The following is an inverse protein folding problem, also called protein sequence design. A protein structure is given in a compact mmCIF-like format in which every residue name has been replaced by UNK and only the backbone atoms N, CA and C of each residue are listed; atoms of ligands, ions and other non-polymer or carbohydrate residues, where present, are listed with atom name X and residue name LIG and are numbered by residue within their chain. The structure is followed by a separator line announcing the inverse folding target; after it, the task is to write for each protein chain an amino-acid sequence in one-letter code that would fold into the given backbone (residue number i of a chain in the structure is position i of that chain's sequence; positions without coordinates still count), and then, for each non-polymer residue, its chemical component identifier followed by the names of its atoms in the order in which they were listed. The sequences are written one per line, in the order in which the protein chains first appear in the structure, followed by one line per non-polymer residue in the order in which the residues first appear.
data_IF_809340003721
#
_entry.id   IF_809340003721
#
_cell.length_a   1.000
_cell.length_b   1.000
_cell.length_c   1.000
_cell.angle_alpha   90.00
_cell.angle_beta   90.00
_cell.angle_gamma   90.00
#
_symmetry.space_group_name_H-M   'P 1'
#
loop_
_entity.id
_entity.type
_entity.pdbx_description
1 polymer ?
#
# COMPACT_ATOMS: atom_id res chain seq x y z
N UNK A 1 -24.06 -17.79 -1.01
CA UNK A 1 -22.40 -17.83 -0.57
C UNK A 1 -22.08 -18.74 -1.81
N UNK A 2 -22.27 -19.94 -2.51
CA UNK A 2 -21.34 -20.65 -3.46
C UNK A 2 -22.00 -20.15 -4.81
N UNK A 3 -22.79 -18.84 -5.10
CA UNK A 3 -22.58 -18.52 -6.35
C UNK A 3 -21.94 -16.99 -6.28
N UNK A 4 -21.65 -16.37 -4.90
CA UNK A 4 -20.75 -15.47 -5.13
C UNK A 4 -19.00 -15.97 -4.87
N UNK A 5 -18.81 -16.90 -4.15
CA UNK A 5 -17.94 -18.28 -4.52
C UNK A 5 -17.23 -18.20 -5.91
N UNK A 6 -18.40 -18.48 -7.02
CA UNK A 6 -17.95 -18.94 -8.07
C UNK A 6 -18.10 -17.69 -8.72
N UNK A 7 -18.83 -16.85 -8.99
CA UNK A 7 -18.62 -15.64 -9.12
C UNK A 7 -17.46 -15.04 -9.30
N UNK A 8 -16.74 -14.55 -8.00
CA UNK A 8 -15.35 -14.53 -7.34
C UNK A 8 -14.13 -15.14 -8.03
N UNK A 9 -14.00 -16.61 -7.76
CA UNK A 9 -13.30 -16.97 -8.80
C UNK A 9 -13.21 -16.90 -10.16
N UNK A 10 -14.21 -16.42 -10.98
CA UNK A 10 -14.16 -16.53 -12.25
C UNK A 10 -13.53 -15.10 -12.15
N UNK A 11 -13.82 -13.72 -11.24
CA UNK A 11 -13.49 -12.40 -11.89
C UNK A 11 -11.41 -12.81 -11.46
N UNK A 12 -11.02 -13.88 -9.97
CA UNK A 12 -9.82 -14.01 -9.82
C UNK A 12 -9.08 -14.40 -11.14
N UNK A 13 -9.68 -15.57 -11.86
CA UNK A 13 -9.05 -16.24 -12.88
C UNK A 13 -9.06 -15.11 -14.11
N UNK A 14 -9.85 -14.04 -14.39
CA UNK A 14 -10.05 -13.18 -15.88
C UNK A 14 -9.02 -11.98 -15.31
N UNK A 15 -8.95 -11.80 -13.62
CA UNK A 15 -7.85 -11.13 -13.45
C UNK A 15 -6.17 -10.93 -13.49
N UNK A 16 -5.84 -12.66 -12.74
CA UNK A 16 -5.03 -13.10 -12.80
C UNK A 16 -4.67 -13.22 -15.02
N UNK A 17 -5.14 -13.88 -15.23
CA UNK A 17 -4.91 -14.08 -16.81
C UNK A 17 -4.73 -12.28 -17.42
N UNK A 18 -5.61 -11.07 -17.66
CA UNK A 18 -5.34 -10.03 -17.63
C UNK A 18 -4.03 -9.75 -16.93
N UNK A 19 -3.22 -9.77 -16.00
CA UNK A 19 -2.46 -9.10 -15.48
C UNK A 19 -1.39 -10.27 -15.43
N UNK A 20 -1.31 -11.26 -16.68
CA UNK A 20 -0.18 -12.08 -16.61
C UNK A 20 -0.13 -11.79 -18.19
N UNK A 21 -1.22 -11.08 -19.52
CA UNK A 21 -0.69 -10.00 -20.26
C UNK A 21 -0.15 -9.13 -20.20
N UNK A 22 -0.61 -8.59 -19.27
CA UNK A 22 -0.29 -7.03 -19.22
C UNK A 22 0.95 -6.60 -18.46
N UNK A 23 1.43 -7.35 -17.23
CA UNK A 23 2.60 -7.31 -17.32
C UNK A 23 3.92 -6.73 -17.43
N UNK A 24 4.22 -7.82 -18.66
CA UNK A 24 5.18 -7.68 -19.35
C UNK A 24 5.03 -6.62 -20.28
N UNK A 25 4.22 -6.15 -20.73
CA UNK A 25 3.93 -4.90 -21.86
C UNK A 25 3.87 -3.46 -21.12
N UNK A 26 3.77 -3.62 -19.97
CA UNK A 26 4.18 -2.41 -18.52
C UNK A 26 5.99 -2.17 -18.39
N UNK A 27 6.10 -3.85 -18.46
CA UNK A 27 7.88 -3.72 -18.15
C UNK A 27 8.25 -3.38 -19.38
N UNK A 28 8.17 -3.79 -20.43
CA UNK A 28 8.83 -3.51 -21.50
C UNK A 28 8.72 -1.70 -21.71
N UNK A 29 7.41 -0.64 -21.65
CA UNK A 29 7.44 -0.03 -21.30
C UNK A 29 8.31 1.26 -20.29
N UNK A 30 8.30 0.44 -19.12
CA UNK A 30 9.27 1.32 -18.19
C UNK A 30 10.80 1.24 -18.12
N UNK A 31 11.00 -0.01 -18.98
CA UNK A 31 12.58 0.14 -19.54
C UNK A 31 12.83 1.45 -20.95
N UNK A 32 11.80 1.16 -21.80
CA UNK A 32 11.87 1.52 -22.83
C UNK A 32 11.96 3.47 -22.49
N UNK A 33 11.31 3.98 -21.44
CA UNK A 33 10.85 5.32 -21.66
C UNK A 33 11.74 5.23 -20.42
N UNK A 34 13.03 4.44 -19.89
CA UNK A 34 14.36 4.97 -18.66
C UNK A 34 13.76 4.81 -17.74
N UNK A 35 12.42 4.66 -16.65
CA UNK A 35 12.01 4.18 -15.44
C UNK A 35 12.63 3.62 -14.65
N UNK A 36 14.34 3.60 -14.59
CA UNK A 36 15.33 2.97 -13.67
C UNK A 36 15.44 3.52 -12.71
N UNK A 37 15.58 3.08 -11.97
CA UNK A 37 16.31 3.68 -10.64
C UNK A 37 17.58 3.54 -10.81
N UNK A 38 18.02 5.55 -11.02
CA UNK A 38 18.99 5.41 -10.98
C UNK A 38 20.08 6.36 -9.59
N UNK A 39 19.51 4.91 -8.33
CA UNK A 39 20.81 5.21 -7.61
C UNK A 39 21.71 4.97 -7.75
N UNK A 40 22.78 6.12 -9.02
CA UNK A 40 23.93 6.30 -9.16
C UNK A 40 25.00 7.14 -8.50
N UNK A 41 26.05 6.66 -8.25
CA UNK A 41 27.23 7.48 -8.06
C UNK A 41 27.47 8.94 -7.49
N UNK A 42 26.15 9.73 -7.59
CA UNK A 42 26.55 11.02 -6.55
C UNK A 42 25.95 11.17 -4.99
N UNK A 43 24.91 9.89 -4.50
CA UNK A 43 24.81 9.74 -3.12
C UNK A 43 26.52 9.07 -2.82
N UNK A 44 26.82 7.98 -3.36
CA UNK A 44 28.10 7.53 -2.91
C UNK A 44 29.12 8.55 -2.12
N UNK A 45 29.18 10.03 -3.05
CA UNK A 45 30.51 10.55 -2.73
C UNK A 45 30.63 11.71 -1.43
N UNK A 46 29.53 11.96 -1.25
CA UNK A 46 28.83 13.17 -0.47
C UNK A 46 28.46 12.48 1.37
N UNK A 47 28.17 11.26 1.54
CA UNK A 47 27.64 11.40 2.70
C UNK A 47 28.46 10.25 3.67
N UNK A 48 28.79 10.84 4.59
CA UNK A 48 29.54 10.34 5.84
C UNK A 48 28.36 10.10 6.83
N UNK A 49 27.66 8.93 6.93
CA UNK A 49 27.03 8.34 8.40
C UNK A 49 26.06 7.48 7.86
N UNK A 50 24.64 7.45 8.28
CA UNK A 50 23.63 6.61 8.02
C UNK A 50 23.29 6.44 6.61
N UNK A 51 23.63 7.25 5.98
CA UNK A 51 23.16 7.72 3.79
C UNK A 51 23.80 6.51 3.61
N UNK A 52 25.10 6.88 4.02
CA UNK A 52 26.60 5.62 3.59
C UNK A 52 26.12 4.17 3.77
N UNK A 53 25.17 3.38 4.44
CA UNK A 53 24.91 2.40 5.08
C UNK A 53 23.83 2.14 4.55
N UNK A 54 22.88 3.06 4.21
CA UNK A 54 21.71 2.81 3.65
C UNK A 54 21.87 2.20 1.74
N UNK A 55 22.64 3.21 1.41
CA UNK A 55 23.64 3.04 0.15
C UNK A 55 24.27 1.66 -0.10
N UNK A 56 24.69 1.58 0.99
CA UNK A 56 25.68 0.15 1.50
C UNK A 56 24.51 -1.25 0.96
N UNK A 57 23.72 -1.30 1.65
CA UNK A 57 22.29 -2.33 1.81
C UNK A 57 22.06 -2.04 0.30
N UNK A 58 21.26 -0.99 -0.17
CA UNK A 58 20.83 -0.72 -1.45
C UNK A 58 21.84 -1.54 -2.42
N UNK A 59 22.73 -1.55 -2.50
CA UNK A 59 23.70 -2.20 -3.56
C UNK A 59 24.10 -2.90 -3.54
N UNK A 60 24.30 -3.47 -2.20
CA UNK A 60 24.17 -4.66 -1.93
C UNK A 60 23.04 -6.13 -2.55
N UNK A 61 21.68 -4.93 -2.78
CA UNK A 61 20.70 -6.02 -3.31
C UNK A 61 20.45 -5.58 -4.93
N UNK A 62 21.53 -5.44 -5.37
CA UNK A 62 22.21 -5.04 -7.07
C UNK A 62 20.74 -4.53 -7.44
N UNK A 63 20.35 -3.94 -7.30
CA UNK A 63 19.09 -2.95 -7.44
C UNK A 63 19.02 -2.19 -8.51
N UNK A 64 20.42 -2.03 -9.43
CA UNK A 64 21.02 -0.79 -10.16
C UNK A 64 19.66 -1.06 -11.48
N UNK A 65 19.26 -0.91 -11.95
CA UNK A 65 18.80 -1.19 -13.66
C UNK A 65 17.14 -1.64 -12.87
N UNK A 66 16.37 -1.55 -12.26
CA UNK A 66 15.19 -2.63 -11.72
C UNK A 66 14.27 -1.15 -11.80
N UNK A 67 13.49 -1.12 -12.85
CA UNK A 67 12.45 0.02 -13.32
C UNK A 67 11.40 0.16 -12.24
N UNK A 68 11.29 1.38 -11.78
CA UNK A 68 9.84 1.83 -10.95
C UNK A 68 9.18 1.71 -11.42
N UNK A 69 7.82 1.80 -10.69
CA UNK A 69 6.44 2.28 -11.09
C UNK A 69 5.84 0.57 -11.62
N UNK A 70 6.11 -0.41 -11.78
CA UNK A 70 5.36 -1.28 -11.77
C UNK A 70 4.15 -1.96 -11.22
N UNK A 71 3.75 -1.03 -9.90
CA UNK A 71 2.19 -0.73 -9.35
C UNK A 71 1.01 -0.53 -10.02
N UNK A 72 1.80 0.60 -11.45
CA UNK A 72 0.73 0.72 -12.60
C UNK A 72 -0.20 -0.44 -12.98
N UNK A 73 0.11 -1.57 -13.03
CA UNK A 73 -0.36 -3.02 -13.06
C UNK A 73 -1.69 -2.70 -12.36
N UNK A 74 -0.94 -3.07 -10.88
CA UNK A 74 -2.69 -2.85 -9.69
C UNK A 74 -3.59 -1.52 -10.31
N UNK A 75 -2.57 -0.05 -10.11
CA UNK A 75 -3.50 0.96 -10.30
C UNK A 75 -4.38 1.06 -11.72
N UNK A 76 -4.29 0.63 -12.79
CA UNK A 76 -5.11 0.30 -13.69
C UNK A 76 -5.81 -0.82 -13.95
N UNK A 77 -5.37 -2.24 -13.98
CA UNK A 77 -6.02 -3.20 -14.07
C UNK A 77 -7.56 -3.56 -12.55
N UNK A 78 -7.20 -3.10 -11.41
CA UNK A 78 -8.48 -3.30 -10.75
C UNK A 78 -9.51 -2.68 -10.90
N UNK A 79 -9.39 -1.26 -11.31
CA UNK A 79 -10.56 -0.32 -10.94
C UNK A 79 -10.98 -0.55 -12.51
N UNK A 80 -10.11 -0.65 -13.61
CA UNK A 80 -11.11 -1.34 -14.85
C UNK A 80 -11.82 -2.63 -14.85
N UNK A 81 -11.13 -3.56 -14.11
CA UNK A 81 -11.68 -5.04 -14.05
C UNK A 81 -12.93 -4.45 -13.10
N UNK A 82 -12.65 -3.99 -12.24
CA UNK A 82 -14.05 -3.57 -11.12
C UNK A 82 -15.24 -3.42 -12.29
N UNK A 83 -14.81 -2.39 -12.63
CA UNK A 83 -15.79 -1.72 -13.35
C UNK A 83 -16.56 -2.48 -14.32
N UNK A 84 -15.37 -3.03 -15.06
CA UNK A 84 -16.23 -4.14 -16.12
C UNK A 84 -16.72 -5.32 -15.38
N UNK A 85 -16.54 -5.73 -14.36
CA UNK A 85 -16.87 -7.37 -14.06
C UNK A 85 -17.59 -7.52 -12.98
N UNK A 86 -18.24 -6.19 -11.86
CA UNK A 86 -19.20 -6.11 -10.43
C UNK A 86 -20.25 -5.01 -11.05
N UNK A 87 -21.05 -5.43 -10.30
CA UNK A 87 -22.51 -4.06 -10.61
C UNK A 87 -21.87 -2.96 -9.32
N UNK A 88 -21.56 -1.78 -10.35
CA UNK A 88 -21.57 -0.36 -9.48
C UNK A 88 -22.28 0.07 -8.62
N UNK A 89 -22.28 0.13 -6.90
CA UNK A 89 -23.29 0.89 -6.57
C UNK A 89 -22.50 2.34 -6.10
N UNK A 90 -23.25 3.04 -5.34
CA UNK A 90 -23.00 4.68 -5.13
C UNK A 90 -21.27 4.32 -4.40
N UNK A 91 -21.63 3.14 -3.28
CA UNK A 91 -20.14 2.87 -2.31
C UNK A 91 -18.96 2.37 -3.24
N UNK A 92 -19.26 1.32 -3.88
CA UNK A 92 -18.26 0.71 -5.08
C UNK A 92 -17.71 2.30 -5.96
N UNK A 93 -18.85 3.11 -6.46
CA UNK A 93 -18.09 3.87 -7.11
C UNK A 93 -17.48 5.25 -6.81
N UNK A 94 -17.33 5.29 -5.07
CA UNK A 94 -16.79 6.21 -4.13
C UNK A 94 -15.08 5.26 -3.95
N UNK A 95 -15.71 4.39 -3.85
CA UNK A 95 -13.97 3.30 -3.85
C UNK A 95 -13.52 3.23 -5.27
N UNK A 96 -13.69 2.92 -6.35
CA UNK A 96 -13.19 3.66 -7.40
C UNK A 96 -12.34 4.69 -7.88
N UNK A 97 -13.44 5.96 -7.59
CA UNK A 97 -12.51 7.49 -7.67
C UNK A 97 -11.59 7.12 -6.77
N UNK A 98 -11.60 6.53 -5.41
CA UNK A 98 -10.50 6.62 -4.61
C UNK A 98 -9.26 5.94 -4.68
N UNK A 99 -9.58 4.87 -5.49
CA UNK A 99 -8.29 3.85 -5.96
C UNK A 99 -7.65 4.75 -7.56
N UNK A 100 -8.40 5.36 -8.01
CA UNK A 100 -7.69 5.98 -8.83
C UNK A 100 -7.16 7.11 -8.58
N UNK A 101 -7.45 8.07 -8.15
CA UNK A 101 -7.26 9.41 -7.06
C UNK A 101 -5.64 9.18 -6.32
N UNK A 102 -5.64 7.71 -5.67
CA UNK A 102 -4.39 7.48 -4.79
C UNK A 102 -3.14 6.79 -5.77
N UNK A 103 -4.06 6.10 -6.66
CA UNK A 103 -2.83 5.38 -7.51
C UNK A 103 -1.95 6.66 -8.57
N UNK A 104 -2.86 7.66 -8.70
CA UNK A 104 -2.29 8.58 -9.80
C UNK A 104 -1.87 9.48 -9.04
N UNK A 105 -1.95 9.83 -7.41
CA UNK A 105 -0.86 10.44 -6.38
C UNK A 105 0.06 9.61 -6.42
N UNK A 106 0.07 8.28 -6.29
CA UNK A 106 1.73 7.49 -6.01
C UNK A 106 2.61 7.53 -7.19
N UNK A 107 1.89 7.38 -8.24
CA UNK A 107 2.10 7.54 -9.77
C UNK A 107 3.37 8.78 -9.72
N UNK A 108 2.46 10.11 -9.97
CA UNK A 108 3.47 11.35 -9.79
C UNK A 108 4.28 11.74 -8.64
N UNK A 109 4.53 10.96 -7.43
CA UNK A 109 5.25 11.28 -6.26
C UNK A 109 6.33 10.39 -7.53
N UNK A 110 6.48 9.14 -8.07
CA UNK A 110 7.36 8.20 -8.40
C UNK A 110 8.00 8.83 -9.09
N UNK A 111 7.13 9.74 -10.50
CA UNK A 111 7.68 10.29 -11.57
C UNK A 111 8.47 11.75 -11.50
N UNK A 112 7.99 12.79 -10.08
CA UNK A 112 8.66 13.82 -9.39
C UNK A 112 10.25 13.06 -9.43
N UNK A 113 9.87 11.82 -8.30
CA UNK A 113 10.96 11.60 -7.96
C UNK A 113 12.38 11.19 -8.22
N UNK A 114 11.86 10.00 -9.81
CA UNK A 114 12.77 9.94 -10.42
C UNK A 114 13.12 11.02 -11.42
N UNK A 115 12.45 12.09 -12.23
CA UNK A 115 12.92 12.74 -12.93
C UNK A 115 13.72 13.68 -12.33
N UNK A 116 13.66 13.88 -10.66
CA UNK A 116 14.15 14.94 -10.44
C UNK A 116 15.82 14.82 -9.85
N UNK A 117 15.61 13.09 -9.86
CA UNK A 117 17.07 12.84 -9.71
C UNK A 117 17.91 12.04 -10.91
N UNK A 118 17.22 12.62 -12.16
CA UNK A 118 17.71 12.73 -13.10
C UNK A 118 18.10 14.10 -13.87
N UNK A 119 17.33 14.90 -13.66
CA UNK A 119 17.57 16.68 -14.40
C UNK A 119 17.28 17.65 -14.15
N UNK A 120 17.45 17.55 -13.17
CA UNK A 120 17.74 19.29 -11.79
C UNK A 120 17.82 18.87 -10.45
N UNK A 121 19.20 18.75 -9.97
CA UNK A 121 20.05 18.96 -8.42
C UNK A 121 19.10 20.28 -7.78
N UNK A 122 17.88 21.37 -8.08
CA UNK A 122 17.34 21.69 -7.06
C UNK A 122 15.91 21.36 -6.94
N UNK A 123 15.61 20.66 -7.32
CA UNK A 123 14.42 19.12 -7.55
C UNK A 123 14.85 18.43 -6.50
N UNK A 124 15.34 17.70 -6.83
CA UNK A 124 16.19 16.79 -6.06
C UNK A 124 16.55 17.28 -4.30
N UNK A 125 17.30 18.35 -4.15
CA UNK A 125 17.31 18.72 -2.84
C UNK A 125 16.58 19.22 -2.13
N UNK A 126 15.47 19.61 -2.66
CA UNK A 126 13.55 20.00 -2.47
C UNK A 126 13.67 18.56 -1.75
N UNK A 127 13.40 17.75 -2.77
CA UNK A 127 12.72 16.57 -2.63
C UNK A 127 13.31 16.17 -1.10
N UNK A 128 14.73 15.96 -0.79
CA UNK A 128 14.81 15.49 -0.04
C UNK A 128 14.52 16.24 1.88
N UNK A 129 13.83 17.17 1.28
CA UNK A 129 13.69 18.41 2.03
C UNK A 129 12.19 17.97 3.53
N UNK A 130 12.09 18.22 4.60
CA UNK A 130 11.06 17.98 5.59
C UNK A 130 9.54 18.77 4.65
N UNK A 131 9.91 20.06 4.06
CA UNK A 131 8.32 20.66 3.25
C UNK A 131 8.19 19.57 2.03
N UNK A 132 8.75 18.98 1.51
CA UNK A 132 8.19 18.33 0.25
C UNK A 132 7.33 16.99 1.04
N UNK A 133 8.15 16.02 2.12
CA UNK A 133 7.10 14.82 2.48
C UNK A 133 5.77 15.86 3.63
N UNK A 134 5.95 17.09 4.07
CA UNK A 134 4.90 17.23 4.66
C UNK A 134 3.69 17.92 3.27
N UNK A 135 3.96 18.44 2.55
CA UNK A 135 3.09 18.58 1.36
C UNK A 135 2.67 16.99 0.23
N UNK A 136 3.16 15.83 0.42
CA UNK A 136 2.50 14.51 0.16
C UNK A 136 1.67 14.66 1.07
N UNK A 137 2.18 14.65 2.49
CA UNK A 137 1.35 13.98 3.53
C UNK A 137 -0.27 14.73 3.55
N UNK A 138 0.05 16.13 3.36
CA UNK A 138 -1.64 16.95 3.02
C UNK A 138 -2.23 17.18 2.11
N UNK A 139 -1.53 16.98 0.94
CA UNK A 139 -2.19 16.31 -0.30
C UNK A 139 -3.01 15.13 0.25
N UNK A 140 -1.97 13.99 0.03
CA UNK A 140 -2.98 13.38 0.46
C UNK A 140 -4.08 12.84 1.89
N UNK A 141 -4.21 13.87 2.62
CA UNK A 141 -5.20 13.70 3.45
C UNK A 141 -5.96 14.30 2.84
N UNK A 142 -5.69 15.46 2.02
CA UNK A 142 -7.06 16.19 1.48
C UNK A 142 -7.81 15.56 0.59
N UNK A 143 -6.86 14.36 0.16
CA UNK A 143 -7.78 13.54 -1.03
C UNK A 143 -8.69 12.16 0.10
N UNK A 144 -8.05 12.13 0.93
CA UNK A 144 -8.33 11.29 2.17
C UNK A 144 -9.53 11.56 2.26
N UNK A 145 -10.12 12.60 2.90
CA UNK A 145 -11.01 13.78 3.67
C UNK A 145 -11.78 13.60 2.59
N UNK A 146 -11.43 14.28 0.96
CA UNK A 146 -12.42 14.19 0.19
C UNK A 146 -13.50 13.17 -0.74
N UNK A 147 -12.56 11.52 -0.55
CA UNK A 147 -13.29 10.59 -0.46
C UNK A 147 -14.15 10.13 0.79
N UNK A 148 -13.64 10.22 1.60
CA UNK A 148 -14.94 10.37 3.00
C UNK A 148 -15.72 11.30 2.93
N UNK A 149 -15.67 11.94 2.62
CA UNK A 149 -16.85 13.30 2.54
C UNK A 149 -17.82 12.73 1.13
N UNK A 150 -17.30 11.88 0.14
CA UNK A 150 -17.96 11.60 -1.31
C UNK A 150 -18.76 10.45 -0.49
N UNK A 151 -18.34 9.34 0.36
CA UNK A 151 -18.90 8.18 1.24
C UNK A 151 -19.64 8.77 1.60
N UNK A 152 -19.14 9.49 2.44
CA UNK A 152 -20.97 10.19 3.17
C UNK A 152 -21.98 10.91 2.54
N UNK A 153 -22.03 11.56 1.60
CA UNK A 153 -23.39 11.89 0.67
C UNK A 153 -23.91 10.88 -0.11
N UNK A 154 -23.10 9.01 0.19
CA UNK A 154 -23.94 8.20 -0.83
C UNK A 154 -25.48 8.07 0.21
N UNK A 155 -25.04 8.33 1.57
CA UNK A 155 -26.25 8.08 2.40
C UNK A 155 -26.11 6.65 3.16
N UNK A 156 -25.09 6.21 2.40
CA UNK A 156 -24.97 4.31 2.88
C UNK A 156 -23.73 4.48 4.09
N UNK A 157 -23.17 5.29 4.40
CA UNK A 157 -22.26 5.66 5.34
C UNK A 157 -22.64 6.21 6.98
N UNK A 158 -24.01 5.92 7.32
CA UNK A 158 -24.83 7.23 8.33
C UNK A 158 -23.82 6.48 10.06
N UNK A 159 -23.67 5.34 9.88
CA UNK A 159 -22.67 4.81 11.47
C UNK A 159 -21.52 3.84 11.38
N UNK A 160 -20.74 4.13 12.34
CA UNK A 160 -19.75 3.11 12.77
C UNK A 160 -19.88 2.54 14.04
N UNK A 161 -19.68 0.89 13.77
CA UNK A 161 -19.72 -0.21 15.01
C UNK A 161 -18.62 -0.16 15.66
N UNK A 162 -18.51 -0.28 16.84
CA UNK A 162 -17.02 -1.03 17.32
C UNK A 162 -17.67 -2.24 18.14
N UNK A 163 -17.53 -3.58 17.52
CA UNK A 163 -17.88 -4.57 18.30
C UNK A 163 -19.54 -4.91 18.55
N UNK A 164 -19.97 -4.16 17.96
CA UNK A 164 -21.96 -4.00 17.80
C UNK A 164 -21.96 -3.69 19.01
N UNK A 165 -21.32 -3.27 20.11
CA UNK A 165 -21.51 -2.52 20.82
C UNK A 165 -21.96 -0.93 21.10
N UNK A 166 -21.24 -0.48 20.58
CA UNK A 166 -20.72 1.07 20.48
C UNK A 166 -21.18 1.56 19.30
N UNK A 167 -21.93 2.03 19.02
CA UNK A 167 -22.33 2.79 17.36
C UNK A 167 -22.79 4.82 17.50
N UNK A 168 -21.54 5.22 16.58
CA UNK A 168 -21.74 6.28 16.47
C UNK A 168 -21.99 6.60 15.43
N UNK A 169 -23.07 7.81 15.16
CA UNK A 169 -23.40 8.44 14.45
C UNK A 169 -22.52 8.93 13.57
N UNK A 170 -22.43 8.85 12.43
CA UNK A 170 -21.07 9.74 11.37
C UNK A 170 -22.03 11.20 11.09
N UNK A 171 -20.86 12.27 11.77
CA UNK A 171 -21.38 13.34 11.29
C UNK A 171 -19.82 13.66 10.37
N UNK A 172 -20.05 15.28 9.78
CA UNK A 172 -18.85 15.38 9.06
C UNK A 172 -17.82 15.61 10.13
N UNK A 173 -17.62 15.80 11.16
CA UNK A 173 -16.51 16.07 12.01
C UNK A 173 -15.43 14.61 12.23
N UNK A 174 -16.43 13.55 12.30
CA UNK A 174 -16.12 12.30 12.71
C UNK A 174 -15.88 12.05 10.89
N UNK A 175 -16.47 12.27 9.80
CA UNK A 175 -15.48 12.67 8.15
C UNK A 175 -14.26 12.58 8.28
N UNK A 176 -13.99 13.86 8.58
CA UNK A 176 -12.65 14.30 8.79
C UNK A 176 -11.45 13.29 9.90
N UNK A 177 -12.11 12.95 10.62
CA UNK A 177 -11.09 12.47 11.65
C UNK A 177 -11.02 11.26 11.22
N UNK A 178 -11.79 10.46 10.15
CA UNK A 178 -11.61 9.04 9.38
C UNK A 178 -10.77 9.28 8.58
N UNK A 179 -10.87 10.57 7.93
CA UNK A 179 -10.16 10.62 6.81
C UNK A 179 -8.45 11.09 7.00
N UNK A 180 -8.79 11.76 8.04
CA UNK A 180 -6.95 11.43 8.68
C UNK A 180 -6.22 10.38 9.02
N UNK A 181 -7.34 9.27 9.92
CA UNK A 181 -6.92 8.05 9.95
C UNK A 181 -6.87 7.36 8.96
N UNK A 182 -7.37 7.54 7.67
CA UNK A 182 -7.45 6.35 6.38
C UNK A 182 -5.91 6.76 5.67
N UNK A 183 -5.36 8.32 5.74
CA UNK A 183 -4.34 8.88 5.38
C UNK A 183 -3.26 8.07 5.93
N UNK A 184 -2.86 7.64 7.07
CA UNK A 184 -2.25 6.56 7.67
C UNK A 184 -2.38 5.66 7.55
N UNK A 185 -3.31 4.97 6.88
CA UNK A 185 -3.44 3.64 6.51
C UNK A 185 -2.89 3.57 5.01
N UNK A 186 -2.82 4.74 3.82
CA UNK A 186 -2.39 4.78 2.91
C UNK A 186 -0.55 4.70 3.24
N UNK A 187 -0.25 5.80 4.19
CA UNK A 187 0.79 6.21 4.08
C UNK A 187 1.65 4.72 4.98
N UNK A 188 1.36 4.27 5.68
CA UNK A 188 1.78 2.73 6.47
C UNK A 188 2.07 1.64 4.74
N UNK A 189 0.80 1.72 4.28
CA UNK A 189 1.19 0.61 2.71
C UNK A 189 2.29 1.17 1.95
N UNK A 190 2.75 2.50 2.01
CA UNK A 190 3.57 3.35 1.31
C UNK A 190 5.36 3.04 1.91
N UNK A 191 5.21 3.44 3.31
CA UNK A 191 6.34 2.80 3.45
C UNK A 191 6.50 1.32 3.59
N UNK A 192 5.55 0.29 3.96
CA UNK A 192 5.88 -1.06 3.49
C UNK A 192 6.28 -1.58 2.33
N UNK A 193 6.80 -0.93 1.23
CA UNK A 193 7.37 -0.79 -0.10
C UNK A 193 8.49 -0.47 -0.36
N UNK A 194 9.66 -1.35 0.80
CA UNK A 194 10.86 -1.03 0.69
C UNK A 194 11.71 -2.28 0.76
N UNK A 195 11.46 -3.16 0.45
CA UNK A 195 12.02 -4.47 -0.14
C UNK A 195 11.09 -5.47 -1.19
N UNK A 196 11.91 -6.14 -2.37
CA UNK A 196 10.98 -7.46 -3.09
C UNK A 196 10.55 -7.78 -2.66
N UNK A 197 9.14 -7.71 -2.88
CA UNK A 197 8.23 -8.69 -2.78
C UNK A 197 6.99 -8.35 -1.12
N UNK A 198 8.09 -7.61 -0.15
CA UNK A 198 7.58 -7.51 1.00
C UNK A 198 5.98 -6.95 1.25
N UNK A 199 6.16 -5.42 0.68
CA UNK A 199 4.54 -4.74 0.17
C UNK A 199 3.24 -5.89 -0.56
N UNK A 200 3.84 -6.11 -1.37
CA UNK A 200 2.59 -7.10 -2.30
C UNK A 200 2.34 -8.55 -1.76
N UNK A 201 3.52 -9.01 -1.10
CA UNK A 201 2.81 -10.15 0.01
C UNK A 201 2.01 -10.13 0.80
N UNK A 202 2.56 -9.60 1.66
CA UNK A 202 1.80 -8.90 3.13
C UNK A 202 -0.02 -8.55 2.26
N UNK A 203 0.36 -7.62 1.34
CA UNK A 203 -1.12 -7.54 0.88
C UNK A 203 -2.22 -8.45 0.06
N UNK A 204 -1.65 -9.49 -0.39
CA UNK A 204 -2.18 -10.98 -0.77
C UNK A 204 -2.21 -11.28 0.13
N UNK A 205 -1.65 -11.51 1.58
CA UNK A 205 -2.00 -12.07 2.94
C UNK A 205 -3.40 -11.46 3.90
N UNK A 206 -3.16 -9.84 3.56
CA UNK A 206 -4.29 -9.53 4.24
C UNK A 206 -5.46 -9.54 3.09
N UNK A 207 -5.38 -9.35 1.74
CA UNK A 207 -6.47 -9.77 1.00
C UNK A 207 -7.02 -10.99 1.17
N UNK A 208 -6.58 -12.25 0.99
CA UNK A 208 -7.19 -13.67 1.72
C UNK A 208 -7.81 -13.29 2.93
N UNK A 209 -7.10 -12.55 3.94
CA UNK A 209 -7.86 -12.43 5.51
C UNK A 209 -9.38 -11.46 5.10
N UNK A 210 -9.07 -10.91 4.60
CA UNK A 210 -10.63 -9.94 3.98
C UNK A 210 -11.44 -10.50 3.41
N UNK A 211 -11.21 -11.43 2.59
CA UNK A 211 -12.44 -12.59 1.68
C UNK A 211 -12.53 -13.54 2.52
N UNK A 212 -11.79 -14.14 3.30
CA UNK A 212 -12.50 -15.26 4.37
C UNK A 212 -13.40 -14.47 5.61
N UNK A 213 -12.98 -13.20 6.34
CA UNK A 213 -13.96 -12.63 6.88
C UNK A 213 -15.23 -12.05 6.61
N UNK A 214 -15.37 -11.28 5.13
CA UNK A 214 -17.00 -10.90 4.64
C UNK A 214 -17.01 -11.99 4.08
N UNK A 215 -16.51 -13.69 3.67
CA UNK A 215 -17.36 -14.67 3.68
C UNK A 215 -18.35 -14.82 4.67
N UNK A 216 -17.52 -14.98 5.85
CA UNK A 216 -18.20 -15.16 6.82
C UNK A 216 -19.37 -14.22 7.23
N UNK A 217 -18.98 -13.33 7.07
CA UNK A 217 -19.58 -12.28 8.04
C UNK A 217 -21.38 -11.71 6.94
N UNK A 218 -20.87 -12.18 5.45
CA UNK A 218 -22.04 -12.33 4.40
C UNK A 218 -21.75 -11.06 3.76
N UNK A 219 -20.68 -10.11 3.98
CA UNK A 219 -20.41 -8.77 3.22
C UNK A 219 -20.20 -9.43 1.72
N UNK A 220 -20.71 -10.14 0.99
CA UNK A 220 -20.89 -10.38 -0.39
C UNK A 220 -20.70 -10.01 -1.44
N UNK A 221 -21.25 -8.29 -1.53
CA UNK A 221 -20.71 -7.24 -2.36
C UNK A 221 -19.43 -6.74 -2.94
N UNK A 222 -18.67 -7.15 -1.86
CA UNK A 222 -17.07 -6.89 -1.75
C UNK A 222 -15.65 -8.19 -2.12
N UNK A 223 -16.80 -9.45 -2.10
CA UNK A 223 -16.23 -10.41 -2.76
C UNK A 223 -15.15 -10.13 -3.83
N UNK A 224 -16.34 -9.56 -5.41
CA UNK A 224 -15.78 -9.70 -6.43
C UNK A 224 -14.51 -9.34 -6.73
N UNK A 225 -14.76 -7.53 -5.86
CA UNK A 225 -13.38 -6.65 -5.89
C UNK A 225 -12.09 -7.29 -5.37
N UNK A 226 -12.32 -7.83 -3.97
CA UNK A 226 -11.00 -8.59 -3.16
C UNK A 226 -10.57 -9.84 -4.30
N UNK A 227 -11.17 -10.69 -4.82
CA UNK A 227 -10.84 -11.63 -5.77
C UNK A 227 -9.95 -11.32 -7.02
N UNK A 228 -10.66 -10.26 -7.70
CA UNK A 228 -9.80 -9.00 -8.60
C UNK A 228 -8.41 -8.54 -8.01
N UNK A 229 -8.57 -8.21 -7.10
CA UNK A 229 -7.23 -7.64 -6.02
C UNK A 229 -6.68 -8.71 -6.00
N UNK A 230 -6.88 -9.53 -5.75
CA UNK A 230 -6.03 -10.80 -5.48
C UNK A 230 -5.30 -11.61 -6.52
N UNK A 231 -5.86 -11.32 -7.64
CA UNK A 231 -4.94 -12.08 -9.09
C UNK A 231 -4.61 -10.85 -9.38
N UNK A 232 -4.70 -9.93 -9.34
CA UNK A 232 -3.51 -8.60 -10.09
C UNK A 232 -2.35 -8.99 -9.38
N UNK A 233 -2.44 -8.79 -7.41
CA UNK A 233 -1.39 -9.15 -6.80
C UNK A 233 -0.40 -10.43 -6.67
N UNK A 234 -1.49 -11.55 -7.08
CA UNK A 234 -0.72 -12.71 -7.43
C UNK A 234 0.42 -12.42 -8.44
N UNK A 235 0.17 -11.96 -9.60
CA UNK A 235 0.79 -11.55 -11.39
C UNK A 235 1.55 -10.73 -10.58
N UNK A 236 1.37 -9.85 -9.74
CA UNK A 236 2.78 -8.30 -9.63
C UNK A 236 3.45 -9.33 -8.80
N UNK A 237 3.46 -9.99 -7.68
CA UNK A 237 3.82 -10.60 -6.76
C UNK A 237 4.93 -11.44 -7.08
N UNK A 238 4.62 -11.92 -8.68
CA UNK A 238 5.73 -12.96 -9.71
C UNK A 238 6.57 -12.24 -10.38
N UNK A 239 6.26 -11.11 -10.14
CA UNK A 239 7.68 -10.18 -10.90
C UNK A 239 8.28 -9.52 -10.30
N UNK A 240 7.71 -9.00 -8.91
CA UNK A 240 8.23 -8.81 -7.95
C UNK A 240 8.93 -9.26 -6.58
N UNK A 241 9.23 -10.31 -6.56
CA UNK A 241 10.07 -11.42 -5.71
C UNK A 241 11.72 -11.52 -6.32
N UNK A 242 12.00 -11.17 -5.33
CA UNK A 242 13.83 -10.67 -5.51
C UNK A 242 14.46 -12.31 -6.25
N UNK A 243 15.11 -12.47 -7.72
CA UNK A 243 15.53 -10.66 -8.05
C UNK A 243 14.46 -9.77 -8.49
N UNK A 244 13.56 -8.51 -8.55
CA UNK A 244 12.69 -8.51 -8.73
C UNK A 244 12.77 -7.45 -10.10
N UNK A 245 12.33 -7.73 -11.03
CA UNK A 245 11.44 -7.63 -12.68
C UNK A 245 11.41 -5.90 -12.85
N UNK A 246 10.43 -5.42 -11.38
CA UNK A 246 10.12 -4.29 -11.04
C UNK A 246 9.92 -3.50 -9.84
N UNK A 247 9.87 -2.66 -9.58
CA UNK A 247 9.28 -1.92 -8.13
C UNK A 247 8.25 -1.43 -8.05
N UNK A 248 7.55 -2.32 -7.60
CA UNK A 248 5.77 -1.38 -7.52
C UNK A 248 5.93 0.29 -7.06
N UNK A 249 6.13 0.70 -6.20
CA UNK A 249 5.69 2.31 -5.50
C UNK A 249 4.60 2.83 -5.29
N UNK A 250 4.55 3.97 -5.27
CA UNK A 250 3.34 4.71 -4.27
C UNK A 250 1.96 4.18 -5.78
N UNK A 251 2.14 3.82 -6.86
CA UNK A 251 0.77 3.45 -7.55
C UNK A 251 0.09 2.33 -7.06
N UNK A 252 0.74 1.33 -6.60
CA UNK A 252 -0.10 -0.47 -5.88
C UNK A 252 -0.08 0.54 -4.77
N UNK A 253 0.75 1.16 -3.78
CA UNK A 253 1.35 0.62 -2.27
C UNK A 253 0.05 1.60 -1.53
N UNK A 254 -0.48 2.68 -1.85
CA UNK A 254 -1.25 3.64 -1.58
C UNK A 254 -2.44 3.67 -1.84
N UNK A 255 -2.95 3.29 -3.20
CA UNK A 255 -4.18 3.01 -3.34
C UNK A 255 -4.84 1.60 -2.95
N UNK A 256 -4.01 0.67 -2.75
CA UNK A 256 -3.72 -1.22 -1.87
C UNK A 256 -4.37 -0.53 -0.19
N UNK A 257 -3.52 0.49 0.00
CA UNK A 257 -3.38 0.99 1.49
C UNK A 257 -4.56 1.44 1.63
N UNK A 258 -4.63 2.36 1.13
CA UNK A 258 -6.91 2.97 1.07
C UNK A 258 -7.76 1.73 0.58
N UNK A 259 -7.81 1.04 -0.01
CA UNK A 259 -8.98 0.49 -1.10
C UNK A 259 -9.27 -1.07 0.40
N UNK A 260 -8.33 -1.45 1.35
CA UNK A 260 -8.32 -1.92 2.57
C UNK A 260 -9.04 -1.27 3.78
N UNK A 261 -8.57 0.21 3.96
CA UNK A 261 -8.96 0.96 4.90
C UNK A 261 -10.45 1.17 4.44
N UNK A 262 -10.83 0.72 3.14
CA UNK A 262 -11.96 1.63 2.56
C UNK A 262 -13.20 0.84 3.44
N UNK A 263 -12.59 -0.37 2.89
CA UNK A 263 -13.50 -1.98 2.58
C UNK A 263 -13.82 -1.66 4.37
N UNK A 264 -12.63 -2.10 4.82
CA UNK A 264 -12.90 -2.08 6.34
C UNK A 264 -14.19 -1.16 6.66
N UNK A 265 -14.02 0.00 6.56
CA UNK A 265 -14.64 1.19 7.45
C UNK A 265 -16.34 0.88 6.65
N UNK A 266 -16.78 0.76 5.29
CA UNK A 266 -17.89 0.03 4.57
C UNK A 266 -18.59 -0.89 5.05
N UNK A 267 -17.84 -1.52 5.89
CA UNK A 267 -18.29 -3.00 6.23
C UNK A 267 -18.10 -3.23 7.66
N UNK A 268 -17.69 -1.90 8.62
CA UNK A 268 -17.59 -1.72 10.29
C UNK A 268 -16.51 -2.78 10.72
N UNK A 269 -15.75 -3.29 10.21
CA UNK A 269 -14.56 -3.82 10.50
C UNK A 269 -13.57 -3.35 10.84
N UNK A 270 -13.08 -1.84 11.30
CA UNK A 270 -12.00 -1.23 11.33
C UNK A 270 -10.90 -1.69 12.36
N UNK A 271 -12.17 -2.33 13.69
CA UNK A 271 -10.92 -2.94 14.52
C UNK A 271 -9.97 -4.32 14.01
N UNK A 272 -10.67 -5.32 13.44
CA UNK A 272 -10.01 -6.33 12.52
C UNK A 272 -9.78 -5.85 11.48
N UNK A 273 -9.69 -4.81 10.84
CA UNK A 273 -8.36 -4.31 10.03
C UNK A 273 -7.34 -3.70 10.60
N UNK A 274 -7.20 -3.03 11.39
CA UNK A 274 -5.66 -2.79 12.56
C UNK A 274 -5.00 -4.20 13.29
N UNK A 275 -5.68 -5.27 12.94
CA UNK A 275 -5.15 -6.22 13.05
C UNK A 275 -4.70 -6.87 12.29
N UNK A 276 -5.56 -6.93 11.08
CA UNK A 276 -4.88 -7.89 9.79
C UNK A 276 -3.69 -7.06 9.41
N UNK A 277 -4.23 -6.00 9.01
CA UNK A 277 -2.55 -5.00 8.48
C UNK A 277 -1.41 -4.51 9.97
N UNK A 278 -1.75 -5.40 10.85
CA UNK A 278 -0.63 -4.69 12.36
C UNK A 278 0.70 -4.60 11.72
N UNK A 279 1.01 -5.57 10.88
CA UNK A 279 2.05 -5.57 10.49
C UNK A 279 3.37 -3.97 9.75
N UNK A 280 2.06 -3.72 8.54
CA UNK A 280 1.76 -2.39 7.90
C UNK A 280 2.27 -1.10 8.90
N UNK A 281 1.47 -1.22 10.50
CA UNK A 281 1.52 0.17 11.13
C UNK A 281 2.42 -0.49 11.78
N UNK A 282 3.20 -1.35 12.05
CA UNK A 282 4.74 -1.66 12.74
C UNK A 282 5.64 -0.66 12.25
N UNK A 283 5.91 -0.78 10.99
CA UNK A 283 6.83 -0.17 9.92
C UNK A 283 6.25 0.84 9.77
N UNK A 284 5.52 1.58 9.92
CA UNK A 284 5.50 2.83 10.10
C UNK A 284 5.52 3.61 11.29
N UNK A 285 4.78 2.79 12.66
CA UNK A 285 5.55 3.53 13.67
C UNK A 285 7.12 3.12 14.29
N UNK A 286 7.39 2.33 13.65
CA UNK A 286 9.01 2.18 13.25
C UNK A 286 9.79 3.81 13.10
N UNK A 287 9.14 4.20 11.83
CA UNK A 287 9.66 5.09 11.35
C UNK A 287 8.87 6.70 12.19
N UNK A 288 7.89 6.70 12.90
CA UNK A 288 7.57 7.62 13.48
C UNK A 288 8.40 8.27 14.55
N UNK A 289 8.54 7.03 15.77
CA UNK A 289 9.34 6.46 16.68
C UNK A 289 11.07 7.24 16.25
N UNK A 290 11.51 6.63 15.23
CA UNK A 290 12.61 7.03 14.87
C UNK A 290 12.69 8.52 14.67
N UNK A 291 12.14 9.46 14.09
CA UNK A 291 11.95 10.70 13.85
C UNK A 291 11.58 11.57 14.94
N UNK A 292 10.74 11.15 15.71
CA UNK A 292 10.22 11.77 17.22
C UNK A 292 11.07 11.64 17.81
N UNK A 293 11.94 10.32 18.04
CA UNK A 293 13.94 10.09 18.82
C UNK A 293 14.97 10.94 18.42
N UNK A 294 14.95 11.42 17.18
CA UNK A 294 15.99 12.50 16.49
C UNK A 294 15.70 13.90 17.15
N UNK A 295 14.46 14.22 16.95
CA UNK A 295 14.05 15.20 17.25
C UNK A 295 13.99 15.65 18.05
N UNK A 296 13.56 15.31 19.23
CA UNK A 296 13.82 15.28 20.87
C UNK A 296 14.52 14.99 21.83
N UNK A 297 15.22 13.80 21.40
CA UNK A 297 16.40 12.98 21.88
C UNK A 297 17.53 13.33 21.41
N UNK A 298 18.15 13.40 20.49
CA UNK A 298 19.32 13.37 19.27
C UNK A 298 19.52 11.72 19.16
N UNK A 299 18.80 11.21 19.89
CA UNK A 299 19.30 9.48 19.76
C UNK A 299 18.99 8.82 18.93
N UNK A 300 19.12 7.30 18.17
CA UNK A 300 18.65 6.70 17.35
C UNK A 300 18.19 5.39 18.10
N UNK A 301 16.70 4.95 17.75
CA UNK A 301 15.93 3.64 18.54
C UNK A 301 16.68 2.83 17.51
N UNK A 302 16.93 3.24 16.08
CA UNK A 302 16.31 1.91 15.14
C UNK A 302 17.94 2.32 14.60
N UNK A 303 18.82 1.82 14.18
CA UNK A 303 20.04 1.43 13.15
C UNK A 303 19.63 2.35 11.45
N UNK A 304 18.08 2.17 11.08
CA UNK A 304 17.96 2.36 10.34
C UNK A 304 16.42 2.15 9.99
N UNK A 305 15.46 3.31 9.92
CA UNK A 305 14.09 3.09 9.85
C UNK A 305 13.41 3.37 8.31
N UNK A 306 12.59 2.29 8.07
CA UNK A 306 11.47 1.73 8.58
C UNK A 306 12.43 0.83 8.96
N UNK A 307 11.16 -0.43 9.99
CA UNK A 307 12.05 -1.85 10.62
C UNK A 307 12.22 -2.74 10.15
N UNK A 308 12.17 -2.73 8.61
CA UNK A 308 12.51 -4.05 7.72
C UNK A 308 14.04 -3.30 7.13
N UNK A 309 14.36 -2.04 6.82
CA UNK A 309 15.76 -2.00 7.07
C UNK A 309 16.83 -1.43 8.51
N UNK A 310 15.79 -1.49 9.51
CA UNK A 310 16.82 -2.18 10.43
C UNK A 310 17.41 -3.26 10.66
N UNK A 311 16.68 -4.65 10.02
CA UNK A 311 17.00 -5.66 10.32
C UNK A 311 17.60 -6.05 8.86
N UNK A 312 18.09 -5.37 8.03
CA UNK A 312 18.68 -5.51 6.78
C UNK A 312 20.44 -4.91 7.51
N UNK A 313 20.39 -3.72 8.44
CA UNK A 313 21.12 -2.97 9.11
C UNK A 313 21.62 -4.03 9.85
N UNK A 314 21.55 -4.61 10.34
CA UNK A 314 22.13 -5.84 11.59
C UNK A 314 22.44 -6.96 10.85
N UNK A 315 22.34 -7.17 9.68
CA UNK A 315 22.78 -8.40 9.04
C UNK A 315 21.82 -9.42 8.61
N UNK A 316 20.29 -9.02 8.20
CA UNK A 316 19.50 -10.50 7.94
C UNK A 316 19.27 -10.10 6.59
N UNK A 317 19.47 -11.08 5.95
CA UNK A 317 19.10 -11.79 4.35
C UNK A 317 17.74 -10.67 3.89
N UNK A 318 17.17 -10.28 2.91
CA UNK A 318 16.51 -9.51 2.38
C UNK A 318 15.10 -11.33 2.28
N UNK A 319 15.27 -11.60 2.13
CA UNK A 319 14.12 -13.07 1.86
C UNK A 319 13.91 -13.44 3.53
N UNK A 320 14.76 -13.47 4.16
CA UNK A 320 14.45 -13.69 6.08
C UNK A 320 13.63 -13.01 6.23
N UNK A 321 13.65 -11.62 6.17
CA UNK A 321 12.71 -10.56 6.48
C UNK A 321 11.50 -10.16 5.90
N UNK A 322 11.55 -11.00 5.03
CA UNK A 322 10.13 -10.45 4.13
C UNK A 322 9.29 -12.01 4.42
N UNK A 323 9.62 -12.92 4.63
CA UNK A 323 9.20 -14.20 5.35
C UNK A 323 8.86 -14.31 6.32
N UNK A 324 9.34 -13.63 7.07
CA UNK A 324 9.10 -13.43 8.56
C UNK A 324 7.65 -12.60 8.92
N UNK A 325 7.90 -11.29 8.08
CA UNK A 325 7.23 -10.18 8.24
C UNK A 325 5.56 -10.91 7.61
N UNK A 326 5.71 -11.50 6.23
CA UNK A 326 4.79 -12.10 6.00
C UNK A 326 3.92 -13.42 6.78
N UNK A 327 4.41 -14.08 7.96
CA UNK A 327 4.65 -14.87 8.74
C UNK A 327 3.53 -14.15 9.64
N UNK A 328 4.31 -13.15 10.48
CA UNK A 328 3.78 -11.74 11.23
C UNK A 328 2.25 -11.59 10.60
N UNK A 329 2.26 -10.70 9.38
CA UNK A 329 0.96 -10.86 8.90
C UNK A 329 -0.02 -11.66 8.64
N UNK A 330 0.17 -13.16 8.21
CA UNK A 330 -0.50 -13.76 8.64
C UNK A 330 -1.08 -14.37 10.06
N UNK A 331 -0.36 -14.36 11.05
CA UNK A 331 -0.91 -14.83 12.13
C UNK A 331 -1.57 -13.71 12.81
N UNK A 332 -1.48 -12.57 12.80
CA UNK A 332 -1.99 -10.90 12.74
C UNK A 332 -3.36 -11.33 12.23
N UNK A 333 -3.84 -11.65 10.83
CA UNK A 333 -4.67 -11.86 10.00
C UNK A 333 -5.66 -12.82 10.88
N UNK A 334 -5.42 -14.70 11.08
CA UNK A 334 -5.97 -15.08 11.66
C UNK A 334 -6.59 -14.26 12.91
N UNK A 335 -5.71 -13.30 14.29
CA UNK A 335 -5.97 -12.79 15.16
C UNK A 335 -7.44 -11.98 15.00
N UNK A 336 -6.98 -11.08 14.06
CA UNK A 336 -8.03 -10.16 13.03
C UNK A 336 -9.43 -10.71 12.68
N UNK A 337 -9.24 -11.99 12.15
CA UNK A 337 -10.47 -12.53 11.63
C UNK A 337 -11.34 -13.04 12.81
N UNK A 338 -10.62 -13.18 13.67
CA UNK A 338 -10.98 -14.08 15.13
C UNK A 338 -12.08 -13.10 16.09
N UNK A 339 -11.43 -11.71 16.38
CA UNK A 339 -11.95 -10.59 16.70
C UNK A 339 -12.69 -10.26 15.72
N UNK A 340 -12.87 -9.92 14.78
CA UNK A 340 -13.80 -9.91 13.56
C UNK A 340 -15.05 -10.69 13.62
N UNK A 341 -15.16 -11.98 14.30
CA UNK A 341 -16.04 -12.77 14.35
C UNK A 341 -17.20 -12.37 15.98
N UNK A 342 -16.03 -11.79 16.69
CA UNK A 342 -16.51 -11.85 18.13
C UNK A 342 -17.89 -10.36 17.90
#
# INVERSE_FOLDING_TARGET
MLEVLKSGLKNLFISTGASIVFAPIVISLLYKFNQVSGLKKTMLAENKGTNALFIRIMNAQKTNGTPNMGGVIVWVLVPLLTYLLVDITPTIHVFLIGFILFGFWGFIDVVIFTNGFKNNEKIRVFQETFWWRLIKLVIAMILNIFIMFLLYNTGEFNSLSFFNVITLAVSPIIVVLIGIIGQFAVYAADLSDGSDGLMIGMFGIIDIAFITLFLIQGHYLFIPILMIILGVIIVDLYFNIPPARFWNGGPSAMPLGFAFFYLALVTNNLIPYFLITGMTWIIMFSSMIQLVSLKFFKKRVFKIAPLHHHFQAIGWPQHKIVMRFWLFTAFASIVGIYIGLL
#
